data_IF_359174505382
#
_entry.id   IF_359174505382
#
_cell.length_a   1.000
_cell.length_b   1.000
_cell.length_c   1.000
_cell.angle_alpha   90.00
_cell.angle_beta   90.00
_cell.angle_gamma   90.00
#
_symmetry.space_group_name_H-M   'P 1'
#
loop_
_entity.id
_entity.type
_entity.pdbx_description
1 polymer ?
#
# COMPACT_ATOMS: atom_id res chain seq x y z
N UNK A 1 12.46 -19.48 -4.46
CA UNK A 1 11.68 -18.47 -4.27
C UNK A 1 11.64 -17.80 -3.50
N UNK A 2 11.96 -17.92 -2.01
CA UNK A 2 12.16 -17.49 -0.54
C UNK A 2 12.96 -16.55 -0.47
N UNK A 3 14.61 -17.24 -1.19
CA UNK A 3 15.67 -16.12 -1.30
C UNK A 3 15.45 -14.93 -2.11
N UNK A 4 14.52 -14.85 -3.24
CA UNK A 4 14.51 -13.95 -4.27
C UNK A 4 13.08 -12.79 -3.52
N UNK A 5 12.56 -13.08 -2.94
CA UNK A 5 11.20 -12.42 -1.92
C UNK A 5 11.95 -12.05 -0.48
N UNK A 6 12.77 -12.38 -0.86
CA UNK A 6 14.13 -11.22 0.68
C UNK A 6 14.75 -10.48 -0.18
N UNK A 7 15.46 -10.65 -1.59
CA UNK A 7 16.25 -9.88 -1.79
C UNK A 7 14.91 -8.85 -2.54
N UNK A 8 13.63 -9.06 -2.85
CA UNK A 8 13.51 -7.93 -3.24
C UNK A 8 12.63 -7.08 -2.63
N UNK A 9 11.94 -8.08 -1.51
CA UNK A 9 11.66 -7.47 0.08
C UNK A 9 12.69 -6.18 0.81
N UNK A 10 13.76 -6.60 0.91
CA UNK A 10 14.64 -5.56 1.19
C UNK A 10 14.87 -4.37 0.21
N UNK A 11 14.94 -5.06 -0.75
CA UNK A 11 15.16 -3.63 -1.90
C UNK A 11 13.63 -2.84 -2.39
N UNK A 12 12.80 -3.23 -1.90
CA UNK A 12 11.28 -2.66 -1.51
C UNK A 12 11.69 -1.27 -0.51
N UNK A 13 12.35 -1.71 0.71
CA UNK A 13 11.95 -1.22 1.47
C UNK A 13 13.52 0.16 1.06
N UNK A 14 14.59 -0.23 0.71
CA UNK A 14 15.76 0.28 0.42
C UNK A 14 15.00 1.65 -0.12
N UNK A 15 14.21 1.40 -1.24
CA UNK A 15 13.48 2.46 -2.22
C UNK A 15 13.03 3.22 -1.54
N UNK A 16 12.14 2.64 0.13
CA UNK A 16 11.55 3.86 0.17
C UNK A 16 12.34 4.86 1.27
N UNK A 17 13.27 3.62 1.61
CA UNK A 17 14.13 4.77 3.26
C UNK A 17 15.02 6.00 1.14
N UNK A 18 15.35 5.51 0.11
CA UNK A 18 15.61 6.89 -0.39
C UNK A 18 14.73 7.66 -0.81
N UNK A 19 13.07 6.91 -0.86
CA UNK A 19 12.23 8.10 -1.14
C UNK A 19 12.33 9.46 0.36
N UNK A 20 12.18 8.42 1.29
CA UNK A 20 12.04 9.27 2.34
C UNK A 20 12.99 10.71 2.45
N UNK A 21 14.52 10.17 2.27
CA UNK A 21 15.10 10.29 2.58
C UNK A 21 15.69 11.81 1.78
N UNK A 22 15.49 11.57 0.38
CA UNK A 22 15.65 12.28 -0.86
C UNK A 22 14.41 12.88 -1.11
N UNK A 23 12.71 13.20 -0.66
CA UNK A 23 11.70 13.41 -0.57
C UNK A 23 11.55 14.98 -0.61
N UNK A 24 12.09 15.43 0.05
CA UNK A 24 12.18 16.90 -0.11
C UNK A 24 13.14 18.24 -1.05
N UNK A 25 13.80 17.02 -1.07
CA UNK A 25 14.88 17.82 -2.39
C UNK A 25 14.08 17.44 -3.64
N UNK A 26 13.21 15.86 -4.29
CA UNK A 26 12.26 15.66 -5.49
C UNK A 26 11.12 16.44 -5.28
N UNK A 27 10.65 16.78 -4.35
CA UNK A 27 9.42 18.09 -4.04
C UNK A 27 9.79 19.31 -4.27
N UNK A 28 10.71 19.43 -3.83
CA UNK A 28 11.81 21.15 -4.55
C UNK A 28 11.41 21.39 -6.08
N UNK A 29 11.89 20.46 -6.77
CA UNK A 29 12.23 20.12 -7.69
C UNK A 29 11.11 19.73 -9.00
N UNK A 30 9.70 19.79 -8.22
CA UNK A 30 8.56 19.01 -9.27
C UNK A 30 8.51 17.52 -9.58
N UNK A 31 9.28 17.07 -9.17
CA UNK A 31 9.80 15.47 -9.30
C UNK A 31 8.50 14.41 -9.09
N UNK A 32 7.40 15.17 -9.11
CA UNK A 32 6.32 13.88 -8.02
C UNK A 32 6.15 12.62 -8.89
N UNK A 33 6.41 12.98 -10.61
CA UNK A 33 6.35 11.48 -11.10
C UNK A 33 7.02 10.66 -10.35
N UNK A 34 8.63 10.92 -10.44
CA UNK A 34 9.47 9.90 -10.36
C UNK A 34 9.35 9.57 -9.10
N UNK A 35 8.56 10.11 -7.68
CA UNK A 35 8.58 9.57 -6.67
C UNK A 35 7.36 8.94 -7.12
N UNK A 36 6.47 8.73 -7.27
CA UNK A 36 5.28 7.83 -7.50
C UNK A 36 5.62 6.38 -8.60
N UNK A 37 6.94 6.63 -9.61
CA UNK A 37 7.41 5.33 -10.22
C UNK A 37 8.44 4.41 -9.66
N UNK A 38 8.70 5.38 -8.36
CA UNK A 38 9.71 4.98 -7.51
C UNK A 38 8.69 3.79 -6.35
N UNK A 39 7.78 4.63 -5.80
CA UNK A 39 6.89 4.05 -5.39
C UNK A 39 6.04 2.76 -5.96
N UNK A 40 5.87 2.90 -7.37
CA UNK A 40 4.77 1.64 -8.27
C UNK A 40 6.10 0.35 -8.06
N UNK A 41 7.84 0.26 -8.02
CA UNK A 41 8.79 0.09 -8.29
C UNK A 41 8.74 -0.89 -7.27
N UNK A 42 8.73 -0.03 -6.16
CA UNK A 42 8.65 -0.87 -4.50
C UNK A 42 7.86 -1.48 -4.20
N UNK A 43 6.49 -1.77 -4.53
CA UNK A 43 5.42 -1.89 -4.20
C UNK A 43 5.22 -3.45 -5.25
N UNK A 44 6.11 -3.63 -6.55
CA UNK A 44 6.20 -4.42 -7.95
C UNK A 44 7.54 -5.50 -6.92
N UNK A 45 8.12 -4.99 -5.91
CA UNK A 45 9.27 -6.27 -5.21
C UNK A 45 8.90 -6.62 -4.34
N UNK A 46 7.49 -6.17 -3.85
CA UNK A 46 7.05 -6.41 -2.91
C UNK A 46 5.74 -7.66 -3.41
N UNK A 47 5.54 -8.11 -4.86
CA UNK A 47 4.32 -8.66 -4.97
C UNK A 47 4.59 -10.46 -4.78
N UNK A 48 5.94 -10.80 -4.67
CA UNK A 48 6.09 -12.32 -4.35
C UNK A 48 5.64 -12.64 -2.85
N UNK A 49 5.60 -11.31 -1.85
CA UNK A 49 5.63 -11.74 -0.19
C UNK A 49 4.48 -12.67 -0.15
N UNK A 50 2.57 -12.84 -0.92
CA UNK A 50 1.41 -13.19 -0.41
C UNK A 50 2.05 -14.56 -0.66
N UNK A 51 2.72 -14.85 -2.20
CA UNK A 51 2.95 -16.55 -2.56
C UNK A 51 4.15 -17.36 -1.52
N UNK A 52 5.01 -16.26 -1.61
CA UNK A 52 5.99 -17.10 -0.54
C UNK A 52 5.31 -17.35 0.88
N UNK A 53 4.71 -16.35 1.97
CA UNK A 53 4.22 -16.41 2.50
C UNK A 53 3.31 -17.54 2.96
N UNK A 54 2.34 -18.04 1.63
CA UNK A 54 1.25 -18.99 1.65
C UNK A 54 2.01 -20.18 1.75
N UNK A 55 3.97 -20.35 0.92
CA UNK A 55 4.37 -21.49 1.24
C UNK A 55 4.82 -22.10 2.26
N UNK A 56 5.37 -21.20 2.48
CA UNK A 56 5.88 -20.91 3.99
C UNK A 56 5.35 -21.35 5.40
N UNK A 57 4.53 -21.39 5.58
CA UNK A 57 3.48 -21.25 6.96
C UNK A 57 2.34 -22.50 6.35
N UNK A 58 2.15 -22.48 4.76
CA UNK A 58 1.46 -24.61 4.56
C UNK A 58 0.51 -24.12 5.43
N UNK A 59 -1.00 -23.28 5.13
CA UNK A 59 -1.84 -23.15 5.55
C UNK A 59 -3.07 -23.20 4.50
N UNK A 60 -4.13 -23.77 4.27
CA UNK A 60 -5.48 -23.97 3.64
C UNK A 60 -6.28 -22.12 3.65
N UNK A 61 -6.16 -21.67 4.80
CA UNK A 61 -6.54 -20.96 5.82
C UNK A 61 -5.86 -19.58 5.18
N UNK A 62 -4.89 -19.41 4.70
CA UNK A 62 -4.22 -18.37 3.81
C UNK A 62 -4.10 -18.42 1.90
N UNK A 63 -5.06 -19.06 1.59
CA UNK A 63 -5.06 -19.48 0.68
C UNK A 63 -6.02 -18.05 -0.10
N UNK A 64 -6.94 -17.64 0.79
CA UNK A 64 -7.68 -16.39 0.67
C UNK A 64 -6.78 -15.25 0.77
N UNK A 65 -6.65 -15.05 2.09
CA UNK A 65 -5.64 -14.13 2.36
C UNK A 65 -4.13 -14.08 1.84
N UNK A 66 -3.92 -14.59 -0.04
CA UNK A 66 -2.85 -14.21 -0.40
C UNK A 66 -3.67 -13.64 -1.63
N UNK A 67 -4.60 -14.05 -1.93
CA UNK A 67 -5.30 -13.67 -2.69
C UNK A 67 -5.71 -12.35 -2.46
N UNK A 68 -6.12 -11.57 -1.58
CA UNK A 68 -6.07 -10.42 -1.10
C UNK A 68 -4.81 -9.69 -1.12
N UNK A 69 -3.98 -10.24 -0.31
CA UNK A 69 -2.53 -9.35 -0.52
C UNK A 69 -1.73 -9.28 -2.10
N UNK A 70 -2.32 -10.25 -3.09
CA UNK A 70 -1.89 -10.03 -4.22
C UNK A 70 -2.63 -8.83 -4.83
N UNK A 71 -3.97 -8.93 -4.91
CA UNK A 71 -4.67 -8.23 -5.20
C UNK A 71 -4.53 -6.80 -4.74
N UNK A 72 -4.29 -6.64 -3.21
CA UNK A 72 -3.68 -5.22 -3.02
C UNK A 72 -2.15 -4.65 -3.22
N UNK A 73 -1.37 -5.51 -3.64
CA UNK A 73 -0.04 -4.85 -4.16
C UNK A 73 -0.34 -4.65 -5.51
N UNK A 74 -1.04 -5.66 -6.00
CA UNK A 74 -1.46 -5.21 -7.83
C UNK A 74 -2.16 -3.83 -7.55
N UNK A 75 -3.13 -3.75 -7.39
CA UNK A 75 -3.12 -1.82 -6.91
C UNK A 75 -2.75 -0.96 -6.31
N UNK A 76 -1.77 -1.16 -6.05
CA UNK A 76 -1.21 -0.36 -5.45
C UNK A 76 -0.25 -0.06 -6.87
N UNK A 77 0.65 -1.04 -7.64
CA UNK A 77 0.85 -0.86 -8.39
C UNK A 77 0.64 -0.02 -9.84
N UNK A 78 -0.42 -0.64 -9.70
CA UNK A 78 -1.56 0.28 -11.15
C UNK A 78 -1.82 1.86 -10.30
N UNK A 79 -2.62 1.99 -9.13
CA UNK A 79 -2.66 3.35 -8.74
C UNK A 79 -1.31 3.91 -9.05
N UNK A 80 -0.57 3.54 -8.48
CA UNK A 80 1.23 4.38 -8.53
C UNK A 80 1.74 4.65 -9.78
N UNK A 81 1.41 3.56 -10.79
CA UNK A 81 1.66 3.63 -12.55
C UNK A 81 0.44 5.11 -12.82
N UNK A 82 -0.84 4.85 -12.72
CA UNK A 82 -1.49 5.76 -13.30
C UNK A 82 -1.09 7.19 -12.74
N UNK A 83 -0.67 7.44 -11.84
CA UNK A 83 -0.65 8.73 -10.96
C UNK A 83 0.72 9.29 -11.32
N UNK A 84 1.67 8.26 -11.79
CA UNK A 84 2.95 8.96 -12.70
C UNK A 84 2.51 9.52 -13.91
N UNK A 85 1.66 9.17 -14.50
CA UNK A 85 1.16 8.96 -15.86
C UNK A 85 0.15 10.43 -16.09
N UNK A 86 -0.43 10.42 -15.09
CA UNK A 86 -1.21 12.06 -14.87
C UNK A 86 -0.15 13.19 -14.39
N UNK A 87 0.23 12.62 -13.74
CA UNK A 87 1.33 13.88 -13.35
C UNK A 87 2.50 14.42 -14.19
N UNK A 88 3.06 13.50 -14.65
CA UNK A 88 3.92 13.36 -16.34
C UNK A 88 3.27 14.31 -17.74
N UNK A 89 2.34 13.74 -17.68
CA UNK A 89 1.22 14.17 -18.54
C UNK A 89 0.67 15.65 -18.40
N UNK A 90 0.67 16.14 -17.24
CA UNK A 90 0.41 17.67 -16.94
C UNK A 90 1.53 18.52 -16.66
N UNK A 91 2.40 17.91 -16.14
CA UNK A 91 3.85 18.66 -15.87
C UNK A 91 4.41 18.97 -17.64
N UNK A 92 4.37 17.95 -18.55
CA UNK A 92 4.94 18.09 -19.98
C UNK A 92 4.10 18.63 -21.12
N UNK A 93 2.67 18.81 -20.93
CA UNK A 93 2.03 18.89 -21.93
C UNK A 93 1.01 19.89 -21.93
N UNK A 94 1.20 20.54 -20.45
CA UNK A 94 0.33 21.69 -20.04
C UNK A 94 1.30 23.10 -20.24
N UNK A 95 1.65 23.40 -21.32
CA UNK A 95 3.17 24.67 -21.54
C UNK A 95 1.54 25.89 -21.35
N UNK A 96 0.51 25.84 -21.71
CA UNK A 96 -0.50 26.95 -22.17
C UNK A 96 -1.09 27.05 -20.48
N UNK A 97 -0.94 26.45 -19.63
CA UNK A 97 -1.74 26.30 -18.22
C UNK A 97 -3.44 26.02 -18.65
N UNK A 98 -3.56 25.63 -19.78
CA UNK A 98 -5.33 25.36 -19.92
C UNK A 98 -5.76 24.22 -18.90
N UNK A 99 -5.09 23.53 -17.79
CA UNK A 99 -5.62 22.66 -17.31
C UNK A 99 -5.07 23.00 -16.21
N UNK A 100 -5.61 23.97 -15.44
CA UNK A 100 -5.81 24.33 -14.26
C UNK A 100 -5.48 23.40 -12.78
N UNK A 101 -4.28 23.40 -11.78
CA UNK A 101 -4.30 22.12 -10.72
C UNK A 101 -5.29 21.74 -9.86
N UNK A 102 -6.40 22.65 -9.78
CA UNK A 102 -8.04 22.28 -9.77
C UNK A 102 -8.55 21.19 -10.56
N UNK A 103 -8.33 21.47 -11.63
CA UNK A 103 -8.85 20.35 -13.08
C UNK A 103 -8.13 19.01 -12.31
N UNK A 104 -6.69 19.44 -12.95
CA UNK A 104 -5.77 18.19 -12.09
C UNK A 104 -6.16 17.11 -11.33
N UNK A 105 -6.30 18.50 -10.40
CA UNK A 105 -6.80 17.38 -9.02
C UNK A 105 -8.21 16.71 -8.65
N UNK A 106 -9.05 17.47 -10.02
CA UNK A 106 -10.46 17.04 -9.67
C UNK A 106 -10.30 15.72 -10.41
N UNK A 107 -9.16 15.53 -11.80
CA UNK A 107 -9.07 14.33 -12.46
C UNK A 107 -8.71 13.06 -11.65
N UNK A 108 -7.57 13.36 -10.79
CA UNK A 108 -6.89 12.70 -10.24
C UNK A 108 -7.80 11.78 -9.24
N UNK A 109 -8.40 13.03 -8.89
CA UNK A 109 -9.66 11.98 -7.47
C UNK A 109 -10.35 11.02 -7.96
N UNK A 110 -10.45 10.75 -9.65
CA UNK A 110 -11.08 10.10 -10.02
C UNK A 110 -11.04 8.52 -9.98
N UNK A 111 -9.49 8.98 -9.75
CA UNK A 111 -8.86 7.37 -9.95
C UNK A 111 -8.34 7.06 -8.47
N UNK A 112 -8.13 8.05 -7.94
CA UNK A 112 -7.54 7.83 -6.69
C UNK A 112 -8.58 7.47 -5.56
N UNK A 113 -9.19 8.79 -5.06
CA UNK A 113 -9.86 8.62 -3.60
C UNK A 113 -10.48 7.15 -2.85
N UNK A 114 -11.52 6.68 -3.81
CA UNK A 114 -11.89 5.53 -3.23
C UNK A 114 -11.13 4.33 -3.36
N UNK A 115 -10.22 4.38 -4.41
CA UNK A 115 -9.33 3.21 -4.74
C UNK A 115 -8.26 3.04 -3.60
N UNK A 116 -7.37 4.06 -2.83
CA UNK A 116 -6.66 3.91 -2.13
C UNK A 116 -7.41 3.41 -0.81
N UNK A 117 -8.32 3.70 -0.28
CA UNK A 117 -8.98 3.36 0.64
C UNK A 117 -9.22 2.29 0.61
N UNK A 118 -9.92 1.61 -0.43
CA UNK A 118 -10.36 0.33 -0.64
C UNK A 118 -8.86 -0.42 -0.94
N UNK A 119 -7.98 -0.35 -1.29
CA UNK A 119 -6.30 -0.66 -1.20
C UNK A 119 -5.86 -1.21 0.48
N UNK A 120 -6.63 -0.26 1.33
CA UNK A 120 -6.51 -0.29 2.62
C UNK A 120 -6.71 -1.13 3.65
N UNK A 121 -8.43 -1.64 2.73
CA UNK A 121 -9.08 -2.56 3.19
C UNK A 121 -8.85 -3.81 2.74
N UNK A 122 -7.95 -3.79 1.47
CA UNK A 122 -7.72 -5.16 1.08
C UNK A 122 -6.09 -5.83 1.96
N UNK A 123 -5.86 -4.78 2.25
CA UNK A 123 -4.14 -5.16 3.22
C UNK A 123 -4.89 -5.39 4.44
N UNK A 124 -5.54 -5.14 5.15
CA UNK A 124 -6.46 -5.28 6.67
C UNK A 124 -7.02 -6.45 6.27
N UNK A 125 -7.98 -7.21 5.20
CA UNK A 125 -7.97 -8.38 5.24
C UNK A 125 -7.59 -9.38 4.98
N UNK A 126 -5.95 -9.11 4.32
CA UNK A 126 -5.09 -9.90 4.40
C UNK A 126 -4.10 -10.20 5.43
N UNK A 127 -4.17 -8.81 6.31
CA UNK A 127 -3.07 -8.83 7.62
C UNK A 127 -4.29 -10.28 8.98
N UNK A 128 -5.13 -10.03 8.63
CA UNK A 128 -5.91 -10.82 9.30
C UNK A 128 -6.07 -12.19 9.12
N UNK A 129 -6.23 -12.72 8.08
CA UNK A 129 -5.73 -14.25 7.48
C UNK A 129 -4.35 -14.61 7.91
N UNK A 130 -3.39 -13.56 7.76
CA UNK A 130 -2.11 -13.86 8.63
C UNK A 130 -2.05 -14.13 9.76
N UNK A 131 -2.72 -13.24 10.81
CA UNK A 131 -2.83 -13.08 12.40
C UNK A 131 -3.73 -14.66 12.54
N UNK A 132 -4.59 -14.99 12.02
CA UNK A 132 -5.07 -16.76 12.29
C UNK A 132 -4.01 -17.45 11.93
N UNK A 133 -3.54 -17.34 10.90
CA UNK A 133 -2.77 -18.47 10.46
C UNK A 133 -1.15 -18.18 11.58
N UNK A 134 -0.41 -17.38 11.48
CA UNK A 134 0.18 -17.17 12.54
C UNK A 134 0.23 -17.54 13.69
N UNK A 135 -1.12 -17.21 14.44
CA UNK A 135 -1.63 -17.93 15.81
C UNK A 135 -1.82 -19.52 15.62
N UNK A 136 -2.66 -19.73 14.26
CA UNK A 136 -2.48 -21.52 14.34
C UNK A 136 -0.93 -22.44 14.17
N UNK A 137 -0.29 -21.57 13.70
CA UNK A 137 1.52 -22.13 13.46
C UNK A 137 2.07 -21.69 14.72
N UNK A 138 1.71 -21.36 15.97
CA UNK A 138 2.38 -20.76 17.25
C UNK A 138 3.15 -19.84 17.47
N UNK A 139 3.13 -19.25 16.08
CA UNK A 139 3.96 -17.57 15.95
C UNK A 139 2.95 -16.43 16.65
N UNK A 140 3.11 -16.40 17.68
CA UNK A 140 2.52 -15.85 18.67
C UNK A 140 2.41 -14.22 18.63
N UNK A 141 4.53 -13.99 18.79
CA UNK A 141 4.20 -12.43 17.99
C UNK A 141 4.14 -11.85 16.56
N UNK A 142 4.06 -12.88 15.84
CA UNK A 142 3.39 -12.53 14.04
C UNK A 142 1.82 -12.89 14.09
N UNK A 143 1.64 -13.25 15.16
CA UNK A 143 -0.17 -13.18 14.83
C UNK A 143 -0.40 -11.93 15.88
N UNK A 144 0.21 -11.87 16.58
CA UNK A 144 -0.59 -9.98 17.42
C UNK A 144 0.07 -8.95 16.59
N UNK A 145 1.17 -8.55 16.03
CA UNK A 145 1.47 -7.75 15.02
C UNK A 145 0.81 -8.10 13.47
N UNK A 146 0.40 -9.11 12.93
CA UNK A 146 -0.94 -8.91 12.17
C UNK A 146 -2.31 -8.16 12.75
N UNK A 147 -3.06 -8.85 13.74
CA UNK A 147 -3.98 -9.03 14.31
C UNK A 147 -3.93 -7.28 14.13
N UNK A 148 -2.67 -6.69 15.04
CA UNK A 148 -3.31 -4.55 15.11
C UNK A 148 -3.17 -4.39 13.62
N UNK A 149 -2.31 -4.63 12.47
CA UNK A 149 -2.94 -4.35 10.81
C UNK A 149 -4.00 -4.36 10.43
N UNK A 150 -4.74 -5.97 11.27
CA UNK A 150 -6.22 -5.98 10.56
C UNK A 150 -6.85 -5.32 11.26
N UNK A 151 -6.81 -4.59 12.93
CA UNK A 151 -7.54 -3.69 13.17
C UNK A 151 -8.26 -2.31 12.43
N UNK A 152 -6.81 -2.13 11.49
CA UNK A 152 -7.11 -1.14 10.77
C UNK A 152 -8.50 -0.99 9.52
N UNK A 153 -8.39 -2.28 9.66
CA UNK A 153 -9.60 -2.69 8.41
C UNK A 153 -11.01 -1.55 9.08
N UNK A 154 -11.14 -1.41 10.40
CA UNK A 154 -12.01 -0.07 10.50
C UNK A 154 -11.80 1.09 10.08
N UNK A 155 -10.84 1.68 10.08
CA UNK A 155 -10.45 2.96 9.94
C UNK A 155 -10.15 3.08 8.15
N UNK A 156 -9.93 2.14 7.28
CA UNK A 156 -9.75 2.72 5.81
C UNK A 156 -11.13 2.12 5.63
N UNK A 157 -12.32 1.33 6.18
CA UNK A 157 -13.29 1.08 5.92
C UNK A 157 -14.23 2.08 6.00
N UNK A 158 -14.11 2.79 6.96
CA UNK A 158 -15.09 4.73 7.57
C UNK A 158 -14.11 5.83 6.32
N UNK A 159 -13.11 5.47 6.33
CA UNK A 159 -12.74 6.26 4.77
C UNK A 159 -13.28 6.07 3.86
N UNK A 160 -13.01 4.73 3.28
CA UNK A 160 -13.61 4.53 2.21
C UNK A 160 -15.49 4.61 1.70
N UNK A 161 -15.97 4.86 2.63
CA UNK A 161 -17.44 4.93 2.73
C UNK A 161 -17.92 6.04 2.91
N UNK A 162 -16.88 7.37 3.73
CA UNK A 162 -17.44 8.61 3.33
C UNK A 162 -16.89 9.27 2.04
N UNK A 163 -15.57 8.87 1.45
CA UNK A 163 -15.57 9.36 0.13
C UNK A 163 -16.25 8.65 -0.98
N UNK A 164 -17.48 7.40 -0.98
CA UNK A 164 -18.27 6.96 -1.58
C UNK A 164 -19.38 7.57 -1.15
N UNK A 165 -19.86 8.06 -0.11
CA UNK A 165 -21.34 8.51 -0.03
C UNK A 165 -21.61 9.82 -0.41
N UNK A 166 -22.70 10.23 -1.35
CA UNK A 166 -22.77 11.39 -1.74
C UNK A 166 -23.58 12.24 -0.89
N UNK A 167 -24.29 11.87 0.09
CA UNK A 167 -24.54 12.39 1.48
C UNK A 167 -23.64 11.97 2.51
N UNK A 168 -22.91 13.08 3.03
CA UNK A 168 -21.79 12.46 4.35
C UNK A 168 -22.66 12.11 5.82
N UNK A 169 -21.91 10.65 6.01
CA UNK A 169 -22.38 10.66 7.44
C UNK A 169 -21.80 10.77 8.46
N UNK A 170 -22.34 11.46 9.36
CA UNK A 170 -21.35 12.05 10.48
C UNK A 170 -20.58 11.16 11.35
N UNK A 171 -20.54 9.78 11.67
CA UNK A 171 -19.60 8.96 11.78
C UNK A 171 -18.66 8.59 11.32
N UNK A 172 -18.79 8.70 10.04
CA UNK A 172 -17.90 8.53 9.37
C UNK A 172 -17.13 9.81 8.95
N UNK A 173 -17.11 11.06 8.43
CA UNK A 173 -16.28 12.12 8.17
C UNK A 173 -15.79 12.39 9.35
N UNK A 174 -15.80 12.05 10.86
CA UNK A 174 -14.67 11.85 11.96
C UNK A 174 -13.70 10.74 11.48
N UNK A 175 -13.48 10.50 10.54
CA UNK A 175 -11.73 9.71 10.49
C UNK A 175 -11.64 10.25 9.08
N UNK A 176 -10.06 10.82 9.26
CA UNK A 176 -9.78 11.50 8.22
C UNK A 176 -8.63 11.21 7.84
N UNK A 177 -8.50 10.92 6.42
CA UNK A 177 -7.48 10.05 6.02
C UNK A 177 -6.00 10.68 6.57
N UNK A 178 -5.01 10.01 7.35
CA UNK A 178 -3.51 10.61 7.23
C UNK A 178 -2.61 9.92 6.44
N UNK A 179 -1.66 10.73 5.14
CA UNK A 179 -0.63 9.78 4.44
C UNK A 179 0.52 9.19 5.39
N UNK A 180 0.87 10.25 6.54
CA UNK A 180 1.94 10.12 7.18
C UNK A 180 1.98 8.52 8.08
N UNK A 181 1.12 8.39 8.47
CA UNK A 181 -0.05 7.09 9.50
C UNK A 181 0.61 6.10 8.23
N UNK A 182 -0.82 5.73 7.50
CA UNK A 182 -0.80 5.00 5.61
C UNK A 182 0.46 5.24 5.43
N UNK A 183 1.70 5.74 5.27
CA UNK A 183 2.91 5.18 4.57
C UNK A 183 3.70 4.41 5.84
N UNK A 184 3.75 5.05 6.89
CA UNK A 184 4.43 3.97 8.00
C UNK A 184 4.18 3.00 8.41
N UNK A 185 2.92 2.85 8.65
CA UNK A 185 2.10 1.73 8.43
C UNK A 185 2.15 0.58 7.62
N UNK A 186 2.54 0.95 6.20
CA UNK A 186 2.55 0.39 5.20
C UNK A 186 3.82 0.00 5.29
N UNK A 187 5.34 0.61 5.46
CA UNK A 187 6.33 0.27 5.80
C UNK A 187 6.48 -1.03 6.69
N UNK A 188 6.28 -0.52 7.94
CA UNK A 188 6.42 -1.03 8.96
C UNK A 188 5.33 -2.81 9.07
N UNK A 189 4.38 -2.70 7.92
CA UNK A 189 4.27 -4.28 7.31
C UNK A 189 4.91 -4.65 6.44
N UNK A 190 5.06 -3.86 5.47
CA UNK A 190 6.42 -5.05 4.95
C UNK A 190 7.96 -5.10 5.36
N UNK A 191 8.37 -4.35 6.27
CA UNK A 191 9.35 -4.76 7.38
C UNK A 191 9.14 -5.94 8.07
N UNK A 192 8.04 -5.88 8.85
CA UNK A 192 8.02 -7.19 9.63
C UNK A 192 7.72 -8.30 8.51
N UNK A 193 6.79 -8.42 7.81
CA UNK A 193 6.23 -10.05 7.12
C UNK A 193 8.15 -10.40 6.33
N UNK A 194 9.17 -9.41 5.89
CA UNK A 194 10.13 -9.53 5.19
C UNK A 194 11.02 -9.87 6.18
N UNK A 195 11.38 -9.28 7.26
CA UNK A 195 12.29 -9.83 8.58
C UNK A 195 11.46 -11.08 9.03
N UNK A 196 10.04 -11.97 8.54
CA UNK A 196 10.08 -12.75 9.34
C UNK A 196 10.60 -13.96 7.81
N UNK A 197 10.33 -13.39 7.06
CA UNK A 197 11.05 -14.85 5.85
C UNK A 197 12.21 -14.67 5.80
N UNK A 198 12.85 -13.18 6.10
CA UNK A 198 14.34 -13.81 6.13
C UNK A 198 15.25 -14.42 7.32
N UNK A 199 14.51 -14.76 8.42
CA UNK A 199 14.75 -15.80 9.51
C UNK A 199 14.49 -16.85 9.45
N UNK A 200 13.46 -17.13 8.33
CA UNK A 200 13.47 -18.61 7.76
C UNK A 200 13.65 -19.01 6.71
N UNK A 201 14.87 -18.60 6.40
CA UNK A 201 16.19 -18.70 5.00
C UNK A 201 17.33 -19.64 5.20
#
# INVERSE_FOLDING_TARGET
MILSTVILGWLGILIFLIIIFTYQKMAKNNEYALIHILMAIMYAMWLPLPITLFQLLNSDVLVVGTVFGFVYLLMLVSTMALQTGHISFIVKHNDDHAITDKHGDYMMATLTNPYESLIGVFKSIWAIFLGITFWMSGEILMAILMTLFGLLLIYYLFIMLDASLVKRVNLFSKVKPNPFVINLETLFFFVILTSYITVHV
#
